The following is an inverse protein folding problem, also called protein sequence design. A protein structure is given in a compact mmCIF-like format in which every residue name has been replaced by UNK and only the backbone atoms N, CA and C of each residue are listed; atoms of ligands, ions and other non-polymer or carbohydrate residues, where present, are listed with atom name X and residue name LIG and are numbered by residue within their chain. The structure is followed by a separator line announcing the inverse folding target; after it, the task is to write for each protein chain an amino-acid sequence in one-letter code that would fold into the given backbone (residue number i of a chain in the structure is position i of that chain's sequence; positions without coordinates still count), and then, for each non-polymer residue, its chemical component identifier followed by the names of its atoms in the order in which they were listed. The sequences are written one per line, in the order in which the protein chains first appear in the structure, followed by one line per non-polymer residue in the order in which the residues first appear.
data_IF_453598602230
#
_entry.id   IF_453598602230
#
_cell.length_a   1.000
_cell.length_b   1.000
_cell.length_c   1.000
_cell.angle_alpha   90.00
_cell.angle_beta   90.00
_cell.angle_gamma   90.00
#
_symmetry.space_group_name_H-M   'P 1'
#
loop_
_entity.id
_entity.type
_entity.pdbx_description
1 polymer ?
#
# COMPACT_ATOMS: atom_id res chain seq x y z
N UNK A 1 -3.36 -20.15 0.41
CA UNK A 1 -2.15 -19.32 0.04
C UNK A 1 -1.02 -18.65 -0.56
N UNK A 2 -1.86 -17.82 -1.54
CA UNK A 2 -1.70 -16.44 -1.90
C UNK A 2 -1.34 -15.50 -1.01
N UNK A 3 -1.93 -15.40 -0.14
CA UNK A 3 -2.13 -14.85 1.02
C UNK A 3 -0.86 -14.45 2.37
N UNK A 4 -0.44 -16.00 2.50
CA UNK A 4 0.85 -16.09 2.80
C UNK A 4 2.14 -15.27 1.73
N UNK A 5 2.43 -15.08 1.00
CA UNK A 5 2.99 -14.91 0.07
C UNK A 5 3.23 -13.28 -0.29
N UNK A 6 1.95 -12.65 0.64
CA UNK A 6 1.55 -11.15 0.87
C UNK A 6 2.94 -10.84 1.60
N UNK A 7 2.59 -11.58 3.08
CA UNK A 7 3.36 -11.06 4.28
C UNK A 7 4.99 -11.29 4.03
N UNK A 8 5.46 -11.90 2.94
CA UNK A 8 6.65 -12.51 3.04
C UNK A 8 7.79 -11.42 2.88
N UNK A 9 7.29 -10.32 1.95
CA UNK A 9 7.73 -8.67 2.28
C UNK A 9 8.25 -7.98 3.19
N UNK A 10 7.10 -8.05 4.11
CA UNK A 10 6.73 -7.57 5.40
C UNK A 10 7.59 -8.13 6.14
N UNK A 11 7.40 -9.43 6.59
CA UNK A 11 8.59 -10.30 7.53
C UNK A 11 10.14 -10.15 7.06
N UNK A 12 10.54 -10.06 5.69
CA UNK A 12 11.68 -9.73 5.42
C UNK A 12 12.37 -8.11 6.06
N UNK A 13 11.24 -7.27 5.57
CA UNK A 13 11.74 -6.04 6.41
C UNK A 13 11.58 -5.23 7.51
N UNK A 14 11.16 -6.52 8.37
CA UNK A 14 11.32 -6.51 9.53
C UNK A 14 12.51 -7.57 9.99
N UNK A 15 12.61 -8.13 9.56
CA UNK A 15 14.05 -9.16 9.97
C UNK A 15 15.13 -8.42 9.57
N UNK A 16 14.99 -7.36 8.48
CA UNK A 16 16.55 -6.52 8.21
C UNK A 16 16.40 -5.68 8.62
N UNK A 17 15.88 -4.91 9.49
CA UNK A 17 14.89 -3.50 10.22
C UNK A 17 16.20 -3.82 11.79
N UNK A 18 15.67 -4.85 11.99
CA UNK A 18 15.61 -5.83 13.21
C UNK A 18 17.20 -5.55 13.71
N UNK A 19 18.10 -6.55 12.59
CA UNK A 19 19.48 -7.10 12.07
C UNK A 19 20.53 -5.33 11.80
N UNK A 20 19.86 -4.97 10.79
CA UNK A 20 20.40 -4.13 10.47
C UNK A 20 20.11 -2.50 10.18
N UNK A 21 19.69 -2.18 9.45
CA UNK A 21 18.87 -0.90 9.54
C UNK A 21 17.57 -0.73 8.79
N UNK A 22 17.37 1.07 8.64
CA UNK A 22 16.12 0.86 7.68
C UNK A 22 16.07 1.31 6.06
N UNK A 23 17.70 1.46 6.27
CA UNK A 23 18.03 1.60 4.92
C UNK A 23 18.10 0.03 3.57
N UNK A 24 18.68 -1.11 4.67
CA UNK A 24 18.79 -2.39 4.47
C UNK A 24 17.66 -3.18 4.41
N UNK A 25 16.83 -2.26 5.46
CA UNK A 25 15.28 -3.36 5.26
C UNK A 25 14.00 -3.08 4.34
N UNK A 26 14.81 -1.86 3.67
CA UNK A 26 13.95 -0.98 2.62
C UNK A 26 14.50 -1.53 1.24
N UNK A 27 15.58 -1.67 0.77
CA UNK A 27 15.93 -2.46 -0.12
C UNK A 27 15.74 -3.88 -0.22
N UNK A 28 15.50 -4.37 0.96
CA UNK A 28 15.16 -5.89 0.79
C UNK A 28 13.17 -5.90 1.04
N UNK A 29 13.00 -5.18 1.16
CA UNK A 29 11.57 -5.36 0.88
C UNK A 29 11.17 -5.17 -0.50
N UNK A 30 12.18 -4.03 -1.09
CA UNK A 30 11.96 -3.55 -2.72
C UNK A 30 12.38 -5.32 -3.63
N UNK A 31 13.14 -5.91 -3.22
CA UNK A 31 13.68 -7.03 -4.05
C UNK A 31 12.47 -8.06 -3.41
N UNK A 32 12.38 -8.25 -1.75
CA UNK A 32 11.34 -9.03 -1.88
C UNK A 32 9.98 -9.06 -2.30
N UNK A 33 9.17 -7.81 -2.02
CA UNK A 33 8.11 -7.61 -3.10
C UNK A 33 8.36 -7.76 -4.86
N UNK A 34 9.62 -7.61 -5.17
CA UNK A 34 9.68 -7.95 -6.75
C UNK A 34 9.88 -9.22 -6.84
N UNK A 35 10.86 -10.08 -6.02
CA UNK A 35 10.35 -11.29 -5.87
C UNK A 35 8.80 -12.31 -6.13
N UNK A 36 8.18 -11.93 -5.08
CA UNK A 36 6.93 -12.12 -4.89
C UNK A 36 5.83 -12.01 -6.44
N UNK A 37 6.04 -11.08 -6.79
CA UNK A 37 5.09 -10.29 -7.78
C UNK A 37 5.52 -11.01 -9.41
N UNK A 38 6.56 -11.08 -9.42
CA UNK A 38 7.39 -12.06 -10.14
C UNK A 38 6.70 -13.66 -10.29
N UNK A 39 7.16 -14.14 -8.88
CA UNK A 39 6.57 -15.46 -8.88
C UNK A 39 4.98 -15.63 -8.63
N UNK A 40 4.44 -15.05 -8.24
CA UNK A 40 2.93 -15.05 -8.84
C UNK A 40 2.66 -14.82 -9.99
N UNK A 41 3.39 -13.65 -10.58
CA UNK A 41 3.06 -13.92 -12.34
C UNK A 41 3.04 -14.84 -13.35
N UNK A 42 4.53 -15.43 -12.41
CA UNK A 42 4.95 -16.89 -13.02
C UNK A 42 3.91 -17.99 -12.99
N UNK A 43 3.42 -18.19 -11.58
CA UNK A 43 2.78 -19.30 -10.74
C UNK A 43 1.59 -18.92 -11.33
N UNK A 44 0.56 -18.03 -11.36
CA UNK A 44 -0.99 -17.86 -11.37
C UNK A 44 -1.08 -17.47 -12.98
N UNK A 45 -0.43 -16.69 -13.42
CA UNK A 45 -0.74 -16.36 -14.59
C UNK A 45 -1.43 -14.79 -14.44
N UNK A 46 -1.35 -14.10 -13.54
CA UNK A 46 -2.35 -13.01 -13.40
C UNK A 46 -1.60 -12.62 -12.03
N UNK A 47 -1.39 -10.91 -12.30
CA UNK A 47 -0.94 -10.03 -11.40
C UNK A 47 -1.91 -9.37 -11.27
N UNK A 48 -1.98 -9.15 -9.82
CA UNK A 48 -3.17 -8.57 -8.72
C UNK A 48 -2.97 -6.86 -8.77
N UNK A 49 -4.32 -6.25 -9.82
CA UNK A 49 -4.21 -4.85 -9.50
C UNK A 49 -3.57 -4.04 -8.25
N UNK A 50 -4.13 -4.96 -7.16
CA UNK A 50 -3.41 -4.25 -5.94
C UNK A 50 -1.92 -4.32 -5.73
N UNK A 51 -1.18 -5.77 -6.08
CA UNK A 51 -0.26 -5.77 -6.02
C UNK A 51 0.69 -5.33 -6.54
N UNK A 52 0.50 -4.95 -7.51
CA UNK A 52 0.97 -4.19 -8.31
C UNK A 52 1.32 -2.36 -8.45
N UNK A 53 -0.06 -2.16 -7.83
CA UNK A 53 -0.34 -0.75 -7.04
C UNK A 53 0.72 -0.64 -5.87
N UNK A 54 0.64 -1.75 -4.87
CA UNK A 54 1.72 -1.85 -3.48
C UNK A 54 3.40 -2.14 -4.09
N UNK A 55 3.67 -2.42 -4.82
CA UNK A 55 5.01 -2.61 -5.40
C UNK A 55 4.97 -1.42 -6.03
N UNK A 56 4.55 -0.65 -6.79
CA UNK A 56 4.87 0.95 -7.65
C UNK A 56 5.42 1.68 -6.05
N UNK A 57 4.51 1.60 -5.16
CA UNK A 57 4.18 2.56 -4.09
C UNK A 57 5.45 2.33 -3.20
N UNK A 58 5.83 1.06 -3.32
CA UNK A 58 7.06 0.53 -2.27
C UNK A 58 8.31 0.67 -3.12
N UNK A 59 8.49 0.75 -4.69
CA UNK A 59 9.72 0.99 -5.03
C UNK A 59 9.83 3.02 -5.38
N UNK A 60 8.95 3.30 -5.45
CA UNK A 60 8.98 5.16 -5.41
C UNK A 60 9.03 5.42 -3.87
N UNK A 61 8.60 5.05 -2.72
CA UNK A 61 9.31 5.36 -1.34
C UNK A 61 10.56 4.75 -0.83
N UNK A 62 10.53 3.66 -0.85
CA UNK A 62 12.05 2.75 -0.73
C UNK A 62 12.72 3.24 -1.52
N UNK A 63 12.78 3.50 -2.85
CA UNK A 63 13.86 4.29 -4.09
C UNK A 63 13.93 5.70 -3.61
N UNK A 64 13.31 6.32 -3.30
CA UNK A 64 13.46 8.14 -2.64
C UNK A 64 14.10 7.69 -1.14
N UNK A 65 13.82 6.93 -0.03
CA UNK A 65 14.26 6.47 0.97
C UNK A 65 16.34 5.90 0.65
N UNK A 66 16.47 5.60 -0.12
CA UNK A 66 17.69 4.88 -0.56
C UNK A 66 18.53 5.94 -1.13
N UNK A 67 17.90 6.67 -2.56
CA UNK A 67 18.38 7.96 -3.13
C UNK A 67 18.41 8.90 -2.40
N UNK A 68 17.63 9.45 -1.51
CA UNK A 68 17.96 10.69 -0.35
C UNK A 68 18.73 9.96 0.90
N UNK A 69 18.64 8.85 1.03
CA UNK A 69 19.32 8.19 2.77
C UNK A 69 18.55 9.26 3.68
N UNK A 70 16.98 9.45 3.63
CA UNK A 70 16.20 9.63 4.63
C UNK A 70 15.21 9.19 4.58
N UNK A 71 15.24 8.38 6.19
CA UNK A 71 14.13 7.30 6.40
C UNK A 71 12.81 8.06 6.47
N UNK A 72 12.69 9.36 6.67
CA UNK A 72 10.95 9.99 6.49
C UNK A 72 10.21 9.29 5.38
N UNK A 73 11.27 9.48 3.78
CA UNK A 73 10.16 8.89 3.05
C UNK A 73 9.33 7.70 2.63
N UNK A 74 10.30 6.48 3.49
CA UNK A 74 9.29 5.44 4.03
C UNK A 74 8.22 5.47 5.23
N UNK A 75 8.03 6.05 5.56
CA UNK A 75 7.81 6.59 7.13
C UNK A 75 6.13 7.53 6.38
N UNK A 76 6.69 8.46 5.98
CA UNK A 76 5.70 9.14 4.81
C UNK A 76 4.46 8.13 4.55
N UNK A 77 4.75 7.41 3.71
CA UNK A 77 3.54 6.68 2.90
C UNK A 77 2.28 6.10 3.64
N UNK A 78 2.37 6.27 4.90
CA UNK A 78 1.12 6.57 5.78
C UNK A 78 0.18 7.38 5.64
N UNK A 79 1.02 8.32 6.15
CA UNK A 79 0.65 10.20 5.83
C UNK A 79 0.23 10.49 4.59
N UNK A 80 0.61 10.14 3.27
CA UNK A 80 0.65 10.97 2.04
C UNK A 80 -1.01 9.80 1.79
N UNK A 81 -1.11 8.66 2.00
CA UNK A 81 -2.64 8.03 2.20
C UNK A 81 -3.87 8.30 2.78
N UNK A 82 -3.44 8.46 3.99
CA UNK A 82 -4.32 9.80 4.72
C UNK A 82 -4.71 11.06 4.21
N UNK A 83 -3.67 11.88 4.09
CA UNK A 83 -4.50 13.28 3.34
C UNK A 83 -5.11 12.69 2.44
N UNK A 84 -4.72 11.91 1.05
CA UNK A 84 -5.45 11.79 -0.01
C UNK A 84 -6.32 11.42 0.61
N UNK A 85 -6.81 10.66 1.35
CA UNK A 85 -8.07 10.19 1.73
C UNK A 85 -8.67 11.47 2.33
N UNK A 86 -7.99 12.49 3.23
CA UNK A 86 -8.69 13.57 3.86
C UNK A 86 -8.98 14.16 3.08
N UNK A 87 -7.95 14.32 2.18
CA UNK A 87 -8.67 16.02 0.99
C UNK A 87 -9.31 14.94 0.22
N UNK A 88 -9.87 13.60 -0.42
CA UNK A 88 -11.04 13.24 -1.01
C UNK A 88 -11.99 13.25 -0.12
N UNK A 89 -12.14 13.39 0.70
CA UNK A 89 -13.08 13.24 1.70
C UNK A 89 -13.80 14.86 1.78
N UNK A 90 -13.00 16.30 1.98
CA UNK A 90 -13.64 17.16 2.28
C UNK A 90 -13.89 17.67 0.91
N UNK A 91 -13.24 17.38 -0.57
CA UNK A 91 -13.41 17.71 -1.37
C UNK A 91 -14.77 17.07 -1.54
N UNK A 92 -15.31 15.68 -1.40
CA UNK A 92 -16.28 15.57 -1.48
C UNK A 92 -17.91 16.30 -0.74
N UNK A 93 -17.05 16.90 0.30
CA UNK A 93 -18.19 17.64 1.37
C UNK A 93 -18.81 18.88 0.55
N UNK A 94 -18.13 19.56 0.03
CA UNK A 94 -17.94 20.55 -0.61
C UNK A 94 -18.05 20.62 -2.75
N UNK A 95 -17.88 19.58 -3.01
CA UNK A 95 -18.00 19.28 -4.40
C UNK A 95 -19.27 18.77 -4.77
N UNK A 96 -19.55 17.82 -3.93
CA UNK A 96 -20.74 16.49 -4.07
C UNK A 96 -21.52 16.97 -3.56
N UNK A 97 -22.40 16.74 -3.79
CA UNK A 97 -24.27 16.78 -3.99
C UNK A 97 -24.48 15.60 -2.68
N UNK A 98 -24.11 14.79 -2.56
CA UNK A 98 -23.86 13.80 -1.18
C UNK A 98 -22.40 13.79 -1.13
N UNK A 99 -21.90 13.47 0.48
CA UNK A 99 -20.90 13.30 0.95
C UNK A 99 -20.48 11.56 0.52
N UNK A 100 -18.90 11.29 0.20
CA UNK A 100 -18.71 10.44 0.04
C UNK A 100 -19.25 8.88 0.79
N UNK A 101 -18.69 9.64 2.11
CA UNK A 101 -19.13 8.41 3.05
C UNK A 101 -20.75 8.07 3.07
N UNK A 102 -21.49 9.04 3.15
CA UNK A 102 -22.88 8.81 3.20
C UNK A 102 -22.95 7.92 1.26
N UNK A 103 -22.56 7.75 0.20
CA UNK A 103 -22.28 6.96 -0.98
C UNK A 103 -21.70 5.60 -0.49
N UNK A 104 -21.17 5.71 0.23
CA UNK A 104 -20.15 4.23 1.09
C UNK A 104 -20.96 3.89 1.57
N UNK A 105 -21.70 4.31 2.91
CA UNK A 105 -22.57 3.64 3.94
C UNK A 105 -23.88 3.26 2.90
N UNK A 106 -24.39 4.04 2.29
CA UNK A 106 -26.07 3.78 1.83
C UNK A 106 -25.96 2.71 0.65
N UNK A 107 -24.64 2.19 -0.19
CA UNK A 107 -24.69 0.95 -0.38
C UNK A 107 -24.70 -0.31 0.09
N UNK A 108 -23.96 -0.59 1.47
CA UNK A 108 -23.71 -1.27 2.55
C UNK A 108 -25.08 -1.49 3.35
N UNK A 109 -26.37 -0.45 3.17
CA UNK A 109 -27.41 -0.07 4.22
C UNK A 109 -28.85 -0.59 3.23
N UNK A 110 -28.98 -1.90 3.53
CA UNK A 110 -30.48 -2.17 3.04
C UNK A 110 -31.07 -2.68 4.21
N UNK A 111 -32.45 -1.18 3.68
CA UNK A 111 -33.54 -0.97 4.26
C UNK A 111 -34.79 -2.06 4.71
N UNK A 112 -34.81 -2.81 5.31
CA UNK A 112 -36.22 -3.76 5.12
C UNK A 112 -37.58 -3.25 4.52
N UNK A 113 -37.54 -3.59 3.66
CA UNK A 113 -39.34 -3.32 2.71
C UNK A 113 -40.65 -3.34 3.78
N UNK A 114 -41.24 -2.16 3.97
CA UNK A 114 -42.59 -2.40 5.08
C UNK A 114 -43.44 -3.58 4.31
#
# INVERSE_FOLDING_TARGET
MKQFLDFLPLVVFFAFYKIYDIYAATAALIVATAIVLIYSWVRFRKVEKMALITFVLVVVFGGLTLFFHNDEFIKWKVTVIYALFAGALLVSQWVMKKPLIQRMLGKELTLPQP
#
